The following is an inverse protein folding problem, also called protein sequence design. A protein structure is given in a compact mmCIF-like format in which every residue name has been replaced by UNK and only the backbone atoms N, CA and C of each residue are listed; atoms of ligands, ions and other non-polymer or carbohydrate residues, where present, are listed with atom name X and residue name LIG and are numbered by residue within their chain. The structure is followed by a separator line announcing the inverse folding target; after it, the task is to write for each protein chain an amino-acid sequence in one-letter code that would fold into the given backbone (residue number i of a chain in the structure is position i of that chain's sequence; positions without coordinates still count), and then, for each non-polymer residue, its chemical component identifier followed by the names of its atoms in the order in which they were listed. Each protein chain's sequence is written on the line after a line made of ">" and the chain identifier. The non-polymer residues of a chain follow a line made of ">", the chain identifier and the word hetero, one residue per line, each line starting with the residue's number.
data_IF_286207616948
#
_entry.id   IF_286207616948
#
_cell.length_a   1.000
_cell.length_b   1.000
_cell.length_c   1.000
_cell.angle_alpha   90.00
_cell.angle_beta   90.00
_cell.angle_gamma   90.00
#
_symmetry.space_group_name_H-M   'P 1'
#
loop_
_entity.id
_entity.type
_entity.pdbx_description
1 polymer ?
#
# COMPACT_ATOMS: atom_id res chain seq x y z
N UNK A 1 -4.12 25.19 -11.98
CA UNK A 1 -5.02 24.25 -11.67
C UNK A 1 -4.95 23.12 -13.36
N UNK A 2 -4.11 23.41 -14.39
CA UNK A 2 -3.90 22.43 -15.19
C UNK A 2 -3.60 21.03 -14.99
N UNK A 3 -2.54 21.30 -13.83
CA UNK A 3 -2.07 19.77 -13.08
C UNK A 3 -2.88 19.24 -12.35
N UNK A 4 -4.46 19.70 -12.03
CA UNK A 4 -5.01 18.79 -11.00
C UNK A 4 -5.93 17.99 -11.78
N UNK A 5 -6.31 18.91 -13.20
CA UNK A 5 -7.28 17.93 -14.12
C UNK A 5 -6.57 16.88 -15.01
N UNK A 6 -5.31 16.49 -14.79
CA UNK A 6 -4.23 15.71 -14.92
C UNK A 6 -4.79 14.68 -14.61
N UNK A 7 -4.17 14.94 -13.28
CA UNK A 7 -4.01 13.94 -12.59
C UNK A 7 -5.21 13.15 -11.95
N UNK A 8 -6.43 13.79 -12.09
CA UNK A 8 -7.54 13.26 -11.93
C UNK A 8 -8.79 12.75 -13.04
N UNK A 9 -7.91 12.83 -13.53
CA UNK A 9 -7.97 12.45 -15.56
C UNK A 9 -7.16 11.08 -15.62
N UNK A 10 -6.36 10.77 -15.28
CA UNK A 10 -5.65 10.01 -15.06
C UNK A 10 -5.92 8.63 -13.85
N UNK A 11 -6.18 9.02 -12.68
CA UNK A 11 -6.80 8.20 -12.00
C UNK A 11 -8.13 7.91 -12.26
N UNK A 12 -9.10 8.77 -13.07
CA UNK A 12 -10.24 8.29 -13.43
C UNK A 12 -9.96 7.17 -14.81
N UNK A 13 -9.12 7.35 -15.17
CA UNK A 13 -8.47 6.44 -16.98
C UNK A 13 -8.02 5.21 -15.92
N UNK A 14 -7.32 4.70 -15.14
CA UNK A 14 -6.55 3.53 -14.28
C UNK A 14 -7.75 2.90 -13.79
N UNK A 15 -8.85 3.29 -12.99
CA UNK A 15 -9.98 2.78 -12.25
C UNK A 15 -11.17 2.20 -13.31
N UNK A 16 -11.34 3.37 -14.28
CA UNK A 16 -11.99 2.71 -15.44
C UNK A 16 -11.39 1.63 -16.72
N UNK A 17 -10.00 1.71 -17.03
CA UNK A 17 -9.26 0.59 -17.43
C UNK A 17 -9.44 -0.35 -16.78
N UNK A 18 -9.34 -0.56 -15.37
CA UNK A 18 -9.60 -1.93 -14.65
C UNK A 18 -10.75 -2.65 -14.20
N UNK A 19 -11.80 -1.40 -14.75
CA UNK A 19 -13.09 -2.22 -14.89
C UNK A 19 -14.04 -2.50 -15.79
N UNK A 20 -13.15 -1.59 -17.30
CA UNK A 20 -13.44 -2.42 -18.76
C UNK A 20 -12.71 -3.52 -18.68
N UNK A 21 -11.20 -4.10 -18.46
CA UNK A 21 -10.81 -4.91 -18.29
C UNK A 21 -11.42 -6.21 -17.67
N UNK A 22 -12.26 -6.08 -16.22
CA UNK A 22 -13.02 -6.83 -15.80
C UNK A 22 -14.54 -6.68 -16.50
N UNK A 23 -14.95 -6.24 -17.20
CA UNK A 23 -15.96 -6.31 -18.10
C UNK A 23 -16.13 -7.44 -19.34
N UNK A 24 -14.82 -7.19 -19.59
CA UNK A 24 -14.72 -8.23 -21.03
C UNK A 24 -14.05 -10.05 -20.60
N UNK A 25 -14.59 -9.94 -19.69
CA UNK A 25 -14.10 -11.42 -18.83
C UNK A 25 -15.02 -12.49 -18.86
N UNK A 26 -15.48 -13.02 -20.10
CA UNK A 26 -16.62 -13.34 -20.51
C UNK A 26 -16.88 -15.13 -20.54
N UNK A 27 -15.04 -15.32 -20.32
CA UNK A 27 -15.15 -16.41 -19.93
C UNK A 27 -14.71 -17.27 -18.44
N UNK A 28 -15.22 -18.04 -17.90
CA UNK A 28 -14.98 -18.82 -16.61
C UNK A 28 -13.44 -19.38 -16.19
N UNK A 29 -12.76 -18.52 -16.01
CA UNK A 29 -11.45 -18.92 -15.80
C UNK A 29 -11.33 -19.44 -14.41
N UNK A 30 -10.60 -20.79 -14.47
CA UNK A 30 -10.40 -21.88 -13.46
C UNK A 30 -10.19 -20.89 -11.94
N UNK A 31 -11.12 -20.40 -11.52
CA UNK A 31 -11.06 -19.75 -9.99
C UNK A 31 -9.80 -20.81 -9.40
N UNK A 32 -8.51 -20.34 -8.76
CA UNK A 32 -7.86 -21.27 -8.10
C UNK A 32 -8.53 -21.67 -6.87
N UNK A 33 -8.24 -22.91 -6.50
CA UNK A 33 -8.71 -23.37 -5.34
C UNK A 33 -8.82 -22.30 -3.94
N UNK A 34 -10.02 -22.02 -3.55
CA UNK A 34 -10.27 -21.62 -1.95
C UNK A 34 -9.06 -21.16 -1.35
N UNK A 35 -8.11 -20.26 -1.12
CA UNK A 35 -6.65 -20.28 -0.39
C UNK A 35 -5.82 -19.56 -1.08
N UNK A 36 -5.87 -19.45 -2.88
CA UNK A 36 -4.64 -18.95 -3.71
C UNK A 36 -4.48 -17.58 -3.66
N UNK A 37 -6.00 -17.11 -3.80
CA UNK A 37 -5.71 -15.61 -4.03
C UNK A 37 -5.23 -14.77 -2.59
N UNK A 38 -4.76 -13.78 -2.81
CA UNK A 38 -4.02 -12.97 -1.98
C UNK A 38 -2.66 -12.58 -1.99
N UNK A 39 -1.73 -12.07 -1.25
CA UNK A 39 -0.44 -11.93 -1.13
C UNK A 39 0.15 -11.75 -0.45
N UNK A 40 -0.49 -11.95 0.72
CA UNK A 40 0.25 -12.80 2.28
C UNK A 40 0.63 -14.41 1.48
N UNK A 41 2.02 -14.81 1.75
CA UNK A 41 2.70 -16.06 1.49
C UNK A 41 3.01 -16.28 0.06
N UNK A 42 3.14 -14.91 -0.79
CA UNK A 42 3.88 -14.92 -2.02
C UNK A 42 4.27 -14.40 -2.45
N UNK A 43 5.38 -14.45 -3.30
CA UNK A 43 6.19 -13.71 -3.91
C UNK A 43 5.82 -12.76 -5.03
N UNK A 44 5.71 -11.28 -4.56
CA UNK A 44 5.23 -10.20 -5.55
C UNK A 44 6.44 -8.92 -5.60
N UNK A 45 5.70 -8.32 -6.22
CA UNK A 45 6.39 -6.67 -6.71
C UNK A 45 5.13 -5.81 -6.76
N UNK A 46 4.62 -4.95 -5.87
CA UNK A 46 4.02 -3.81 -5.71
C UNK A 46 4.37 -2.27 -6.31
N UNK A 47 3.50 -1.61 -6.86
CA UNK A 47 3.75 -0.64 -7.31
C UNK A 47 1.81 0.33 -7.01
N UNK A 48 1.83 1.27 -6.30
CA UNK A 48 1.23 2.28 -5.85
C UNK A 48 1.30 3.55 -5.66
N UNK A 49 0.10 4.49 -5.91
CA UNK A 49 0.46 5.86 -5.71
C UNK A 49 -1.02 6.12 -4.54
N UNK A 50 -0.13 6.82 -3.82
CA UNK A 50 -1.64 7.67 -3.30
C UNK A 50 -2.03 9.29 -3.20
N UNK A 51 -3.28 9.64 -3.40
CA UNK A 51 -3.20 11.10 -2.70
C UNK A 51 -3.41 11.19 -1.25
N UNK A 52 -2.60 11.84 -0.63
CA UNK A 52 -3.19 12.15 0.92
C UNK A 52 -3.53 13.97 0.98
N UNK A 53 -4.91 13.87 1.27
CA UNK A 53 -5.45 15.16 1.63
C UNK A 53 -4.72 16.03 3.41
N UNK A 54 -4.33 16.38 3.02
CA UNK A 54 -3.54 17.22 4.53
C UNK A 54 -4.54 18.03 5.21
N UNK A 55 -4.84 17.44 6.81
CA UNK A 55 -5.83 17.91 7.08
C UNK A 55 -5.54 19.47 7.79
N UNK A 56 -7.15 20.20 7.81
CA UNK A 56 -6.66 21.56 8.50
C UNK A 56 -6.00 22.56 7.03
N UNK A 57 -5.27 22.20 6.06
CA UNK A 57 -4.42 22.94 4.95
C UNK A 57 -5.43 22.77 3.68
N UNK A 58 -5.12 23.41 2.70
CA UNK A 58 -5.18 23.41 1.17
C UNK A 58 -4.05 22.68 0.82
N UNK A 59 -3.36 22.11 1.37
CA UNK A 59 -2.38 21.54 0.85
C UNK A 59 -2.57 19.55 1.01
N UNK A 60 -1.93 18.83 0.05
CA UNK A 60 -1.40 18.20 -0.31
C UNK A 60 -0.13 17.24 -0.68
N UNK A 61 -0.12 15.66 -0.77
CA UNK A 61 0.94 15.13 -0.79
C UNK A 61 0.37 13.78 -1.53
N UNK A 62 1.50 13.47 -2.54
CA UNK A 62 1.54 12.76 -3.85
C UNK A 62 2.43 11.39 -2.71
N UNK A 63 2.08 10.46 -2.80
CA UNK A 63 3.09 9.07 -2.35
C UNK A 63 3.05 8.10 -3.66
N UNK A 64 4.38 7.53 -3.97
CA UNK A 64 4.48 6.92 -4.60
C UNK A 64 5.13 5.68 -4.14
N UNK A 65 4.58 4.66 -3.78
CA UNK A 65 5.06 3.42 -3.20
C UNK A 65 5.20 2.20 -3.96
N UNK A 66 6.88 1.83 -3.72
CA UNK A 66 6.97 0.41 -4.62
C UNK A 66 7.17 -0.43 -3.19
N UNK A 67 6.85 -2.07 -3.00
CA UNK A 67 6.58 -3.14 -2.46
C UNK A 67 7.94 -4.23 -3.03
N UNK A 68 8.68 -5.20 -2.43
CA UNK A 68 8.81 -6.39 -2.97
C UNK A 68 8.37 -6.91 -1.72
N UNK A 69 7.85 -8.27 -1.87
CA UNK A 69 7.63 -9.42 -1.00
C UNK A 69 8.18 -10.73 -1.25
N UNK A 70 9.26 -10.99 -0.59
CA UNK A 70 9.56 -12.06 -0.42
C UNK A 70 8.88 -13.27 0.40
N UNK A 71 8.46 -14.32 -0.14
CA UNK A 71 8.06 -15.57 0.94
C UNK A 71 9.27 -16.40 1.21
N UNK A 72 9.65 -16.40 3.09
CA UNK A 72 10.67 -17.33 3.29
C UNK A 72 10.17 -18.31 3.74
N UNK A 73 8.95 -18.75 4.06
CA UNK A 73 8.59 -19.96 4.43
C UNK A 73 7.07 -19.83 4.61
N UNK A 74 6.03 -20.67 4.96
CA UNK A 74 4.82 -20.85 5.16
C UNK A 74 4.16 -20.45 5.98
N UNK A 75 4.44 -19.38 6.80
CA UNK A 75 4.04 -18.34 7.73
C UNK A 75 5.00 -17.08 7.54
N UNK A 76 5.97 -17.46 6.95
CA UNK A 76 6.92 -15.84 7.15
C UNK A 76 7.35 -15.17 5.66
N UNK A 77 7.07 -13.92 5.41
CA UNK A 77 7.42 -13.39 4.63
C UNK A 77 9.08 -12.03 4.19
N UNK A 78 9.25 -11.78 3.97
CA UNK A 78 10.27 -10.58 3.98
C UNK A 78 10.19 -9.49 2.93
N UNK A 79 9.53 -8.01 3.66
CA UNK A 79 9.02 -7.44 2.66
C UNK A 79 10.47 -6.25 2.62
N UNK A 80 10.55 -5.56 1.51
CA UNK A 80 11.08 -4.67 1.16
C UNK A 80 10.35 -3.42 0.51
N UNK A 81 10.73 -2.00 0.78
CA UNK A 81 9.78 -1.25 0.89
C UNK A 81 10.80 0.37 -0.09
N UNK A 82 10.04 1.26 -0.90
CA UNK A 82 10.73 2.45 -1.19
C UNK A 82 9.65 3.31 -1.26
N UNK A 83 9.33 4.63 -0.42
CA UNK A 83 7.82 5.60 -0.57
C UNK A 83 9.41 6.81 -0.94
N UNK A 84 8.28 7.39 -1.24
CA UNK A 84 8.60 8.88 -2.45
C UNK A 84 7.74 9.61 -2.16
N UNK A 85 7.29 10.50 -0.93
CA UNK A 85 6.14 11.71 -0.67
C UNK A 85 6.69 12.47 -0.96
N UNK A 86 5.96 13.47 -1.80
CA UNK A 86 6.04 14.97 -2.56
C UNK A 86 5.07 15.93 -1.87
N UNK A 87 4.93 17.15 -0.84
CA UNK A 87 3.77 18.04 -1.20
C UNK A 87 3.84 19.26 -1.74
N UNK A 88 2.67 19.19 -2.15
CA UNK A 88 2.53 20.57 -2.94
C UNK A 88 3.29 21.80 -2.72
N UNK A 89 3.84 21.47 -1.07
CA UNK A 89 4.61 22.87 -0.48
C UNK A 89 5.83 23.29 -0.54
N UNK A 90 6.50 22.23 -1.26
CA UNK A 90 8.12 21.95 -1.47
C UNK A 90 8.48 20.95 -0.43
N UNK A 91 8.08 20.17 0.69
CA UNK A 91 8.20 19.14 0.87
C UNK A 91 8.77 18.01 0.42
N UNK A 92 9.39 16.91 0.37
CA UNK A 92 10.07 15.81 -0.07
C UNK A 92 10.53 15.36 0.85
N UNK A 93 9.93 13.68 1.04
CA UNK A 93 9.98 12.81 2.02
C UNK A 93 10.87 11.25 0.77
N UNK A 94 12.13 10.56 1.04
CA UNK A 94 12.39 9.62 0.78
C UNK A 94 12.00 8.59 1.19
N UNK A 95 12.22 7.18 1.55
CA UNK A 95 12.34 6.30 2.52
C UNK A 95 12.43 5.12 2.05
N UNK A 96 13.47 4.38 2.62
CA UNK A 96 13.99 2.45 2.76
C UNK A 96 13.57 1.75 3.60
N UNK A 97 12.52 0.96 3.35
CA UNK A 97 12.18 -0.02 4.66
C UNK A 97 12.68 -1.20 4.35
N UNK A 98 12.81 -2.30 5.70
CA UNK A 98 13.12 -3.91 5.59
C UNK A 98 12.46 -4.39 6.47
N UNK A 99 11.03 -5.08 6.04
CA UNK A 99 10.55 -5.54 7.30
C UNK A 99 10.11 -7.18 7.29
N UNK A 100 10.22 -7.66 8.45
CA UNK A 100 9.52 -9.27 8.46
C UNK A 100 8.14 -8.86 8.79
N UNK A 101 7.15 -10.02 8.29
CA UNK A 101 5.53 -10.41 8.53
C UNK A 101 5.56 -11.48 8.41
N UNK A 102 5.27 -11.96 9.77
CA UNK A 102 4.40 -13.45 10.17
C UNK A 102 3.29 -13.09 9.49
N UNK A 103 2.67 -14.42 9.48
CA UNK A 103 1.23 -15.05 9.34
C UNK A 103 0.66 -16.14 9.35
N UNK A 104 -1.01 -16.23 9.72
CA UNK A 104 -1.37 -17.77 9.77
C UNK A 104 -2.12 -17.52 8.41
N UNK A 105 -2.17 -19.02 8.11
CA UNK A 105 -3.09 -19.29 7.43
C UNK A 105 -4.11 -20.54 7.92
N UNK A 106 -3.94 -20.71 9.02
CA UNK A 106 -5.07 -21.59 10.09
C UNK A 106 -6.17 -21.40 10.15
N UNK A 107 -6.62 -20.23 9.82
CA UNK A 107 -8.03 -19.69 9.69
C UNK A 107 -8.97 -19.68 8.49
N UNK A 108 -10.30 -20.36 8.18
CA UNK A 108 -10.67 -20.87 7.16
C UNK A 108 -11.12 -18.79 6.45
N UNK A 109 -11.75 -18.26 7.70
CA UNK A 109 -11.83 -16.85 7.33
C UNK A 109 -11.28 -16.09 6.84
N UNK A 110 -9.87 -16.26 6.86
CA UNK A 110 -8.82 -14.78 7.01
C UNK A 110 -7.66 -15.17 7.09
N UNK A 111 -6.48 -14.64 6.71
CA UNK A 111 -4.74 -14.72 7.33
C UNK A 111 -4.49 -13.54 7.81
N UNK A 112 -4.88 -13.56 9.05
CA UNK A 112 -4.31 -12.60 10.07
C UNK A 112 -2.56 -12.34 9.84
N UNK A 113 -2.03 -11.24 10.42
CA UNK A 113 -0.27 -10.97 10.25
C UNK A 113 -0.18 -10.21 11.25
N UNK A 114 1.33 -9.53 11.28
CA UNK A 114 1.77 -8.98 12.01
C UNK A 114 3.32 -8.66 11.33
N UNK A 115 3.72 -7.38 10.91
CA UNK A 115 4.59 -7.16 10.46
C UNK A 115 5.68 -5.94 11.40
N UNK A 116 7.09 -6.38 11.41
CA UNK A 116 7.90 -5.09 12.27
C UNK A 116 8.82 -5.02 11.40
N UNK A 117 9.42 -3.73 11.07
CA UNK A 117 10.93 -3.48 10.54
C UNK A 117 11.69 -2.32 10.80
N UNK A 118 12.44 -2.29 10.22
CA UNK A 118 13.19 -0.67 10.40
C UNK A 118 13.65 0.00 9.08
N UNK A 119 14.34 1.40 9.05
CA UNK A 119 14.79 1.60 7.57
C UNK A 119 15.34 3.12 7.73
N UNK A 120 15.62 3.73 6.68
CA UNK A 120 16.11 4.72 7.28
C UNK A 120 15.16 6.05 5.45
N UNK A 121 15.06 7.44 6.52
CA UNK A 121 14.29 8.61 5.78
C UNK A 121 15.36 9.46 5.80
N UNK A 122 15.23 9.90 4.62
CA UNK A 122 15.68 11.52 3.90
C UNK A 122 14.25 12.34 3.24
N UNK A 123 14.45 13.44 4.63
CA UNK A 123 13.47 14.31 3.96
C UNK A 123 14.14 15.77 3.60
N UNK A 124 13.47 16.78 3.01
CA UNK A 124 13.85 17.82 2.54
C UNK A 124 12.55 18.87 3.07
N UNK A 125 12.58 19.75 3.93
CA UNK A 125 11.64 20.66 3.83
C UNK A 125 12.10 22.47 3.84
N UNK A 126 11.44 23.35 2.78
CA UNK A 126 12.14 24.38 2.86
C UNK A 126 13.47 24.75 2.66
N UNK A 127 14.02 23.93 2.09
CA UNK A 127 15.58 23.95 1.73
C UNK A 127 16.10 23.15 2.87
N UNK A 128 16.07 22.84 3.98
CA UNK A 128 16.42 22.34 5.31
C UNK A 128 16.40 20.38 4.78
N UNK A 129 17.53 19.93 5.08
CA UNK A 129 17.50 18.36 4.96
C UNK A 129 17.49 17.88 5.96
N UNK A 130 17.00 16.44 6.34
CA UNK A 130 17.00 15.96 7.56
C UNK A 130 17.30 14.69 7.23
N UNK A 131 17.85 13.16 8.17
CA UNK A 131 17.53 12.35 7.69
C UNK A 131 17.47 11.55 9.02
N UNK A 132 16.74 10.18 9.29
CA UNK A 132 16.46 9.50 10.27
C UNK A 132 15.90 8.43 9.70
N UNK A 133 16.87 7.51 11.51
CA UNK A 133 15.95 5.63 11.50
C UNK A 133 14.82 5.84 11.43
N UNK A 134 13.86 5.12 10.74
CA UNK A 134 12.73 4.52 10.94
C UNK A 134 12.34 3.34 10.99
N UNK A 135 11.41 3.43 12.32
CA UNK A 135 11.06 1.75 12.59
C UNK A 135 9.29 1.56 12.09
N UNK A 136 9.19 0.50 11.54
CA UNK A 136 7.41 -0.07 12.03
C UNK A 136 7.44 -1.00 12.14
N UNK A 137 5.54 -1.00 12.40
CA UNK A 137 5.26 -2.47 13.20
C UNK A 137 3.58 -1.90 12.43
N UNK A 138 3.21 -3.07 11.98
CA UNK A 138 1.83 -2.93 11.59
C UNK A 138 1.04 -4.56 11.66
N UNK A 139 -0.20 -4.74 11.75
CA UNK A 139 -1.08 -5.52 11.94
C UNK A 139 -2.42 -5.54 11.21
N UNK A 140 -2.60 -6.83 10.45
CA UNK A 140 -3.97 -6.99 9.72
C UNK A 140 -4.26 -8.09 9.44
N UNK A 141 -5.16 -8.18 8.20
CA UNK A 141 -5.86 -9.42 7.68
C UNK A 141 -6.43 -9.39 6.75
N UNK A 142 -5.94 -10.24 6.21
CA UNK A 142 -6.10 -10.56 4.77
C UNK A 142 -7.58 -11.48 4.56
N UNK A 143 -8.42 -10.76 4.07
CA UNK A 143 -10.12 -11.83 3.85
C UNK A 143 -10.34 -11.63 2.41
N UNK A 144 -10.34 -13.26 1.75
CA UNK A 144 -10.74 -13.21 0.58
C UNK A 144 -12.70 -12.84 0.16
N UNK A 145 -12.74 -12.37 -0.14
CA UNK A 145 -14.42 -11.58 0.29
C UNK A 145 -15.08 -12.06 -1.14
N UNK A 146 -14.58 -12.29 -2.58
CA UNK A 146 -14.91 -12.88 -3.25
C UNK A 146 -14.16 -13.82 -4.04
N UNK A 147 -14.27 -14.02 -5.00
CA UNK A 147 -13.56 -15.18 -5.84
C UNK A 147 -11.87 -14.53 -6.46
N UNK A 148 -12.27 -13.67 -6.85
CA UNK A 148 -11.36 -12.41 -7.24
C UNK A 148 -10.67 -11.43 -6.18
N UNK A 149 -11.40 -11.11 -5.36
CA UNK A 149 -11.50 -9.98 -4.42
C UNK A 149 -10.81 -10.58 -3.12
N UNK A 150 -9.51 -9.47 -2.51
CA UNK A 150 -9.13 -9.65 -1.22
C UNK A 150 -9.43 -8.21 -0.45
N UNK A 151 -9.66 -7.87 0.59
CA UNK A 151 -9.89 -6.95 1.08
C UNK A 151 -8.81 -7.36 2.66
N UNK A 152 -7.95 -6.19 3.06
CA UNK A 152 -6.57 -5.99 3.87
C UNK A 152 -7.13 -5.15 4.81
N UNK A 153 -8.14 -5.25 5.81
CA UNK A 153 -7.90 -3.74 7.10
C UNK A 153 -6.57 -3.89 7.27
N UNK A 154 -5.95 -2.75 8.00
CA UNK A 154 -4.50 -2.96 8.79
C UNK A 154 -4.87 -1.20 9.56
N UNK A 155 -3.58 -1.87 10.76
CA UNK A 155 -3.14 -0.63 11.22
C UNK A 155 -1.63 -1.04 11.19
N UNK A 156 -0.78 0.73 11.06
CA UNK A 156 0.48 0.62 11.12
C UNK A 156 0.60 1.78 11.52
N UNK A 157 1.99 1.89 12.55
CA UNK A 157 2.64 2.75 13.04
C UNK A 157 4.28 2.78 12.22
N UNK A 158 4.35 3.87 12.32
CA UNK A 158 5.99 4.24 11.76
C UNK A 158 6.22 5.44 13.09
N UNK A 159 7.57 5.25 13.44
CA UNK A 159 8.07 5.94 14.25
C UNK A 159 9.44 6.53 13.48
N UNK A 160 9.71 7.81 14.14
CA UNK A 160 10.74 8.71 13.41
C UNK A 160 11.09 9.62 14.59
N UNK A 161 12.58 9.41 15.26
CA UNK A 161 12.79 9.94 16.30
C UNK A 161 13.32 11.57 15.69
N UNK A 162 13.58 11.83 14.84
CA UNK A 162 14.19 12.63 13.94
C UNK A 162 14.49 13.71 12.93
N UNK A 163 12.79 13.08 12.53
CA UNK A 163 12.27 13.60 11.32
C UNK A 163 11.13 15.12 11.78
N UNK A 164 11.13 15.97 11.09
CA UNK A 164 9.62 17.06 11.56
C UNK A 164 8.27 16.32 11.58
N UNK A 165 7.87 15.10 10.38
CA UNK A 165 7.56 14.55 10.82
C UNK A 165 7.09 13.20 11.75
N UNK A 166 6.82 13.30 12.78
CA UNK A 166 7.26 12.76 14.12
C UNK A 166 5.86 11.21 13.26
N UNK A 167 6.24 10.17 15.17
CA UNK A 167 5.25 8.88 14.84
C UNK A 167 4.01 9.07 14.59
N UNK A 168 3.73 8.10 13.61
CA UNK A 168 2.89 8.03 12.89
C UNK A 168 1.50 7.03 13.18
N UNK A 169 0.12 7.03 13.01
CA UNK A 169 -0.36 5.68 13.23
C UNK A 169 -1.04 6.35 11.90
N UNK A 170 -1.66 4.81 11.14
CA UNK A 170 -2.55 4.97 10.01
C UNK A 170 -3.33 3.40 10.16
N UNK A 171 -4.67 4.18 9.63
CA UNK A 171 -5.87 3.01 9.87
C UNK A 171 -6.24 3.01 8.68
N UNK A 172 -6.50 1.36 8.05
CA UNK A 172 -6.87 1.60 6.95
C UNK A 172 -7.47 0.51 6.51
N UNK A 173 -7.32 0.32 4.88
CA UNK A 173 -7.97 -0.84 4.49
C UNK A 173 -7.46 -1.06 2.83
N UNK A 174 -6.94 -2.12 2.26
CA UNK A 174 -6.74 -1.97 0.73
C UNK A 174 -7.28 -3.21 0.26
N UNK A 175 -8.11 -2.92 -0.99
CA UNK A 175 -8.91 -4.17 -1.61
C UNK A 175 -7.92 -4.50 -2.86
N UNK A 176 -7.55 -5.63 -3.44
CA UNK A 176 -6.97 -6.06 -4.30
C UNK A 176 -8.19 -7.36 -5.30
N UNK A 177 -8.15 -6.50 -6.32
CA UNK A 177 -9.09 -7.25 -7.78
C UNK A 177 -8.04 -7.69 -8.48
N UNK A 178 -8.20 -9.31 -8.31
CA UNK A 178 -7.11 -10.14 -8.98
C UNK A 178 -7.93 -10.14 -10.13
N UNK A 179 -7.27 -9.78 -11.73
CA UNK A 179 -7.46 -9.66 -12.55
C UNK A 179 -7.08 -11.28 -13.56
N UNK A 180 -5.76 -11.77 -13.18
CA UNK A 180 -5.66 -13.11 -13.42
C UNK A 180 -4.83 -13.88 -12.16
N UNK A 181 -4.21 -15.00 -11.73
CA UNK A 181 -3.62 -15.44 -11.70
C UNK A 181 -2.19 -14.60 -11.03
N UNK A 182 -1.86 -13.53 -11.68
CA UNK A 182 -0.27 -12.95 -10.94
C UNK A 182 -0.76 -11.70 -10.86
N UNK A 183 -1.72 -11.08 -11.66
CA UNK A 183 -1.82 -9.68 -11.99
C UNK A 183 -3.31 -8.94 -10.95
N UNK A 184 -2.89 -8.24 -9.89
CA UNK A 184 -4.48 -7.19 -9.15
C UNK A 184 -4.02 -6.38 -9.28
N UNK A 185 -5.32 -5.28 -9.45
CA UNK A 185 -5.50 -3.83 -9.28
C UNK A 185 -5.65 -3.84 -7.81
N UNK A 186 -5.02 -2.47 -6.73
CA UNK A 186 -5.25 -2.15 -5.47
C UNK A 186 -5.62 -1.14 -5.59
N UNK A 187 -6.94 -0.74 -5.19
CA UNK A 187 -7.29 0.54 -4.19
C UNK A 187 -7.28 0.29 -2.33
N UNK A 188 -7.06 1.23 -2.02
CA UNK A 188 -7.28 1.69 -0.30
C UNK A 188 -7.66 2.92 -0.57
N UNK A 189 -8.24 2.89 1.18
CA UNK A 189 -8.58 4.29 1.76
C UNK A 189 -7.77 4.15 3.42
N UNK A 190 -6.97 4.97 3.57
CA UNK A 190 -6.34 5.18 5.13
C UNK A 190 -6.36 6.49 5.85
N UNK A 191 -6.65 6.73 7.11
CA UNK A 191 -6.45 7.73 7.96
C UNK A 191 -5.51 7.64 8.80
N UNK A 192 -4.35 8.95 9.02
CA UNK A 192 -3.61 8.72 10.50
C UNK A 192 -4.14 9.09 11.24
N UNK A 193 -3.35 9.57 12.56
CA UNK A 193 -3.67 9.99 13.64
C UNK A 193 -3.84 11.65 13.71
N UNK A 194 -3.29 12.52 12.39
CA UNK A 194 -2.90 13.45 12.20
C UNK A 194 -4.09 13.97 11.66
N UNK A 195 -5.32 13.37 11.47
CA UNK A 195 -6.54 13.32 10.55
C UNK A 195 -6.24 13.43 9.17
N UNK A 196 -5.18 13.45 8.22
CA UNK A 196 -4.88 13.40 6.96
C UNK A 196 -5.34 11.98 6.43
N UNK A 197 -6.17 12.28 5.30
CA UNK A 197 -6.99 10.84 4.76
C UNK A 197 -6.06 10.58 3.48
N UNK A 198 -5.94 9.37 3.13
CA UNK A 198 -4.99 8.78 1.89
C UNK A 198 -6.40 8.29 1.32
N UNK A 199 -5.38 7.98 -0.35
CA UNK A 199 -6.72 7.41 -1.49
C UNK A 199 -5.74 6.97 -2.17
N UNK A 200 -5.18 5.44 -2.36
CA UNK A 200 -4.39 4.56 -3.18
C UNK A 200 -4.67 3.80 -3.80
N UNK A 201 -4.15 4.09 -4.93
CA UNK A 201 -4.44 3.41 -6.58
C UNK A 201 -3.11 2.81 -6.37
N UNK A 202 -3.01 1.29 -7.56
CA UNK A 202 -1.75 0.40 -7.90
C UNK A 202 -2.10 -0.64 -8.32
N UNK A 203 -0.59 -1.36 -8.34
CA UNK A 203 -0.75 -2.80 -9.49
C UNK A 203 -0.08 -3.60 -8.35
N UNK A 204 -0.02 -4.52 -8.38
CA UNK A 204 0.92 -5.86 -7.70
C UNK A 204 0.56 -7.00 -8.74
N UNK A 205 2.02 -7.55 -8.97
CA UNK A 205 2.67 -8.70 -9.94
C UNK A 205 3.11 -10.05 -8.77
N UNK A 206 2.59 -10.78 -8.71
CA UNK A 206 3.02 -12.14 -8.62
C UNK A 206 3.74 -12.79 -9.10
N UNK A 207 5.04 -13.42 -9.05
CA UNK A 207 5.99 -14.47 -9.35
C UNK A 207 5.67 -15.87 -9.53
#
# INVERSE_FOLDING_TARGET
>A
MKQKIIIKSLLLGAVAFGLAAAARADEPRPVPASGAMGLLGQTYAGLTYSYIDLNNTSAHADDYHFDYNQTLNTGLDGVFSYDLTQTNSAAKQQAVTAALRAFSTSYAWGKPYAEAGAGYSWERVAGVKDNSLIWLAAVGMEFQVAPAVTVTPFIKYQGTPDLIQRDRWNFGAKANYWVNSQWAVTVGLDRDNHENTGFTVGTNFRF
#
